data_IF_611267644795
#
_entry.id   IF_611267644795
#
_cell.length_a   1.000
_cell.length_b   1.000
_cell.length_c   1.000
_cell.angle_alpha   90.00
_cell.angle_beta   90.00
_cell.angle_gamma   90.00
#
_symmetry.space_group_name_H-M   'P 1'
#
loop_
_entity.id
_entity.type
_entity.pdbx_description
1 polymer ?
#
# COMPACT_ATOMS: atom_id res chain seq x y z
N UNK A 1 2.92 19.50 -9.80
CA UNK A 1 2.16 18.68 -9.48
C UNK A 1 1.03 18.40 -9.78
N UNK A 2 0.85 16.97 -10.14
CA UNK A 2 0.09 16.59 -10.77
C UNK A 2 -1.38 16.09 -9.74
N UNK A 3 -2.46 16.90 -10.43
CA UNK A 3 -3.65 17.64 -9.73
C UNK A 3 -4.42 16.42 -9.64
N UNK A 4 -4.35 14.57 -10.43
CA UNK A 4 -4.73 13.22 -10.69
C UNK A 4 -4.53 12.84 -9.19
N UNK A 5 -6.32 12.47 -8.71
CA UNK A 5 -6.00 11.90 -7.55
C UNK A 5 -6.03 10.64 -8.13
N UNK A 6 -5.28 9.44 -7.54
CA UNK A 6 -4.87 8.06 -7.89
C UNK A 6 -6.49 7.36 -7.06
N UNK A 7 -6.39 6.70 -8.12
CA UNK A 7 -8.39 6.00 -7.83
C UNK A 7 -9.39 6.80 -7.70
N UNK A 8 -9.19 7.94 -8.47
CA UNK A 8 -10.66 9.21 -9.07
C UNK A 8 -11.87 8.27 -9.05
N UNK A 9 -11.44 6.83 -9.82
CA UNK A 9 -12.43 6.03 -10.31
C UNK A 9 -13.42 5.33 -9.56
N UNK A 10 -12.72 4.93 -8.56
CA UNK A 10 -12.90 4.50 -6.87
C UNK A 10 -13.69 4.99 -5.98
N UNK A 11 -13.02 6.51 -5.91
CA UNK A 11 -13.81 7.62 -4.98
C UNK A 11 -15.25 7.99 -5.36
N UNK A 12 -15.27 7.90 -6.81
CA UNK A 12 -16.57 8.47 -7.37
C UNK A 12 -18.10 7.26 -7.32
N UNK A 13 -17.56 5.72 -6.59
CA UNK A 13 -18.62 4.58 -6.31
C UNK A 13 -18.80 4.72 -4.59
N UNK A 14 -17.78 5.87 -3.58
CA UNK A 14 -18.50 5.88 -2.60
C UNK A 14 -19.33 6.57 -2.28
N UNK A 15 -20.48 6.21 -1.47
CA UNK A 15 -21.45 7.38 -1.17
C UNK A 15 -21.21 8.68 -0.39
N UNK A 16 -19.99 8.91 -0.03
CA UNK A 16 -19.57 9.71 0.84
C UNK A 16 -18.84 11.27 0.38
N UNK A 17 -19.37 12.24 0.81
CA UNK A 17 -18.82 13.65 0.92
C UNK A 17 -17.64 13.39 0.73
N UNK A 18 -17.11 13.68 -0.77
CA UNK A 18 -15.72 13.64 -0.39
C UNK A 18 -15.16 15.52 -0.41
N UNK A 19 -14.14 16.03 0.42
CA UNK A 19 -13.43 17.20 0.43
C UNK A 19 -12.01 16.89 0.45
N UNK A 20 -11.52 17.84 -1.45
CA UNK A 20 -10.14 17.78 -1.70
C UNK A 20 -9.58 19.06 -0.60
N UNK A 21 -8.19 18.96 -0.35
CA UNK A 21 -7.80 19.95 0.33
C UNK A 21 -6.81 19.98 0.09
N UNK A 22 -6.28 20.84 -1.11
CA UNK A 22 -4.89 21.50 -1.54
C UNK A 22 -4.02 21.98 -1.00
N UNK A 23 -2.61 21.80 -0.86
CA UNK A 23 -1.51 22.34 0.06
C UNK A 23 -0.93 23.29 -1.03
N UNK A 24 -0.96 24.78 -1.03
CA UNK A 24 0.07 25.22 -1.30
C UNK A 24 0.57 26.66 -1.27
N UNK A 25 1.60 26.52 -0.40
CA UNK A 25 3.25 25.54 -0.29
C UNK A 25 3.16 24.02 0.10
N UNK A 26 3.95 23.44 -0.14
CA UNK A 26 3.78 22.06 1.12
C UNK A 26 3.82 22.19 1.99
N UNK A 27 4.36 23.68 3.08
CA UNK A 27 3.73 23.62 4.31
C UNK A 27 3.23 24.34 4.81
N UNK A 28 1.82 24.21 3.88
CA UNK A 28 0.62 25.44 4.05
C UNK A 28 -0.02 25.23 5.37
N UNK A 29 -0.08 26.12 6.35
CA UNK A 29 -0.91 25.48 7.82
C UNK A 29 -2.53 26.02 7.61
N UNK A 30 -2.64 26.44 6.35
CA UNK A 30 -3.90 26.74 5.81
C UNK A 30 -4.98 25.21 6.17
N UNK A 31 -4.33 24.27 5.86
CA UNK A 31 -4.63 23.04 6.10
C UNK A 31 -5.55 22.42 7.34
N UNK A 32 -4.71 22.93 8.55
CA UNK A 32 -5.27 22.79 9.76
C UNK A 32 -6.52 23.45 9.80
N UNK A 33 -6.91 24.69 9.36
CA UNK A 33 -7.65 25.91 9.29
C UNK A 33 -8.63 25.27 8.55
N UNK A 34 -8.91 24.13 7.54
CA UNK A 34 -9.80 23.68 6.25
C UNK A 34 -10.00 22.24 7.55
N UNK A 35 -9.34 21.81 7.90
CA UNK A 35 -10.15 20.95 8.35
C UNK A 35 -10.57 20.84 9.97
N UNK A 36 -10.28 21.85 10.52
CA UNK A 36 -11.30 22.36 11.97
C UNK A 36 -12.75 23.04 11.05
N UNK A 37 -12.44 23.81 9.99
CA UNK A 37 -13.69 24.20 9.58
C UNK A 37 -14.87 22.99 8.99
N UNK A 38 -13.99 22.17 8.55
CA UNK A 38 -14.76 20.94 7.72
C UNK A 38 -15.37 19.79 9.31
N UNK A 39 -15.26 19.87 10.12
CA UNK A 39 -15.27 19.06 11.07
C UNK A 39 -16.65 20.24 12.15
N UNK A 40 -16.17 21.60 12.37
CA UNK A 40 -17.22 22.03 12.66
C UNK A 40 -18.60 21.78 12.29
N UNK A 41 -18.75 21.80 10.65
CA UNK A 41 -19.61 21.74 9.55
C UNK A 41 -20.19 20.74 9.73
N UNK A 42 -19.05 19.28 9.88
CA UNK A 42 -19.72 18.39 9.54
C UNK A 42 -20.03 17.60 11.22
N UNK A 43 -19.46 17.91 11.65
CA UNK A 43 -20.05 17.85 13.81
C UNK A 43 -19.56 16.02 14.03
N UNK A 44 -18.46 15.22 13.12
CA UNK A 44 -18.26 13.91 13.66
C UNK A 44 -18.04 13.76 15.41
N UNK A 45 -18.41 12.21 15.42
CA UNK A 45 -18.03 11.81 16.50
C UNK A 45 -16.83 11.69 16.48
N UNK A 46 -16.19 10.98 15.26
CA UNK A 46 -14.86 10.03 15.03
C UNK A 46 -14.00 10.92 14.22
N UNK A 47 -12.60 10.97 14.65
CA UNK A 47 -11.98 11.36 13.27
C UNK A 47 -11.17 10.24 12.36
N UNK A 48 -10.54 9.52 11.61
CA UNK A 48 -10.08 8.35 11.22
C UNK A 48 -9.35 8.79 10.10
N UNK A 49 -7.59 8.73 10.74
CA UNK A 49 -6.71 9.04 10.08
C UNK A 49 -6.14 7.90 9.82
N UNK A 50 -5.53 8.16 8.12
CA UNK A 50 -4.84 7.03 7.19
C UNK A 50 -3.51 7.64 6.82
N UNK A 51 -2.53 7.27 7.69
CA UNK A 51 -1.11 7.66 7.97
C UNK A 51 -0.85 9.36 8.92
N UNK A 52 0.52 9.16 9.20
CA UNK A 52 1.03 10.55 9.87
C UNK A 52 0.91 11.52 9.75
N UNK A 53 0.85 12.02 8.54
CA UNK A 53 0.83 13.30 8.19
C UNK A 53 -0.63 13.85 8.27
N UNK A 54 -1.82 13.37 7.66
CA UNK A 54 -3.24 13.43 8.23
C UNK A 54 -3.57 13.22 9.41
N UNK A 55 -3.00 12.23 10.44
CA UNK A 55 -2.90 12.69 11.39
C UNK A 55 -2.63 13.68 12.53
N UNK A 56 -1.86 14.30 12.30
CA UNK A 56 -0.37 15.42 12.30
C UNK A 56 -1.96 16.67 12.63
N UNK A 57 -2.49 16.47 10.83
CA UNK A 57 -3.48 17.66 10.84
C UNK A 57 -4.83 17.66 11.37
N UNK A 58 -5.04 16.39 11.82
CA UNK A 58 -6.51 16.42 12.58
C UNK A 58 -6.33 16.31 14.28
N UNK A 59 -4.88 16.81 14.42
CA UNK A 59 -5.00 16.90 16.20
C UNK A 59 -5.15 18.23 16.61
N UNK A 60 -5.35 19.78 16.00
CA UNK A 60 -6.47 20.87 16.34
C UNK A 60 -7.72 20.12 16.49
N UNK A 61 -8.11 19.86 15.05
CA UNK A 61 -9.37 19.82 15.41
C UNK A 61 -10.13 18.57 16.01
N UNK A 62 -9.61 17.75 16.56
CA UNK A 62 -9.52 17.01 17.93
C UNK A 62 -9.58 17.30 19.06
N UNK A 63 -8.35 18.36 19.22
CA UNK A 63 -8.45 19.26 20.29
C UNK A 63 -9.42 19.82 20.82
N UNK A 64 -9.77 20.67 19.68
CA UNK A 64 -10.52 22.22 20.22
C UNK A 64 -12.07 21.81 19.77
N UNK A 65 -12.29 20.97 19.02
CA UNK A 65 -13.68 19.93 19.16
C UNK A 65 -13.97 19.07 19.85
N UNK A 66 -12.81 18.62 20.76
CA UNK A 66 -13.19 17.51 21.91
C UNK A 66 -13.58 15.96 20.36
N UNK A 67 -13.12 15.82 19.53
CA UNK A 67 -14.12 14.65 18.56
C UNK A 67 -13.01 13.04 19.36
N UNK A 68 -13.28 12.60 19.42
CA UNK A 68 -12.47 10.85 18.78
C UNK A 68 -11.30 10.48 18.22
N UNK A 69 -10.07 10.43 17.88
CA UNK A 69 -9.25 10.38 17.13
C UNK A 69 -8.84 8.63 17.12
N UNK A 70 -9.36 8.54 16.24
CA UNK A 70 -8.65 6.96 15.66
C UNK A 70 -7.25 7.31 14.64
N UNK A 71 -5.98 6.55 14.94
CA UNK A 71 -5.15 7.27 14.32
C UNK A 71 -4.37 4.98 13.28
N UNK A 72 -4.66 5.17 12.18
CA UNK A 72 -4.69 3.94 11.21
C UNK A 72 -3.00 4.41 10.57
N UNK A 73 -2.38 4.94 11.31
CA UNK A 73 -0.69 4.84 10.43
C UNK A 73 0.14 4.10 10.32
N UNK A 74 0.07 2.77 11.03
CA UNK A 74 0.91 1.77 11.33
C UNK A 74 0.24 0.33 10.30
N UNK A 75 0.88 0.81 8.98
CA UNK A 75 0.77 0.00 7.58
C UNK A 75 1.90 -0.65 7.02
N UNK A 76 2.63 -0.76 7.68
CA UNK A 76 4.32 -1.39 7.54
C UNK A 76 4.98 -1.82 8.59
N UNK A 77 6.11 -2.48 7.79
CA UNK A 77 6.98 -2.87 9.48
C UNK A 77 8.63 -2.60 8.61
N UNK A 78 9.11 -1.39 8.45
CA UNK A 78 10.42 -1.29 7.93
C UNK A 78 11.73 -1.77 9.04
N UNK A 79 13.11 -2.58 8.61
CA UNK A 79 13.72 -3.27 9.25
C UNK A 79 14.19 -1.80 10.09
N UNK A 80 14.15 -0.38 9.65
CA UNK A 80 14.72 0.74 10.50
C UNK A 80 13.30 1.79 10.83
N UNK A 81 12.95 1.93 11.64
CA UNK A 81 12.24 3.16 11.56
C UNK A 81 13.06 4.69 11.73
N UNK A 82 12.97 5.47 10.23
CA UNK A 82 13.56 6.85 10.35
C UNK A 82 12.59 7.86 11.51
N UNK A 83 14.26 8.54 11.77
CA UNK A 83 14.11 9.21 13.25
C UNK A 83 13.15 10.48 13.25
N UNK A 84 12.77 10.62 11.92
CA UNK A 84 11.66 11.76 11.51
C UNK A 84 10.11 10.96 12.08
N UNK A 85 10.27 9.72 11.54
CA UNK A 85 8.91 9.11 11.56
C UNK A 85 8.51 8.82 12.98
N UNK A 86 9.60 8.12 13.70
CA UNK A 86 9.61 8.10 15.28
C UNK A 86 9.09 9.03 15.84
N UNK A 87 9.58 10.17 15.71
CA UNK A 87 9.43 11.31 16.54
C UNK A 87 7.55 11.75 16.23
N UNK A 88 7.46 11.87 14.89
CA UNK A 88 6.13 12.51 14.45
C UNK A 88 5.25 11.17 14.89
N UNK A 89 5.43 10.11 14.93
CA UNK A 89 4.80 8.88 15.70
C UNK A 89 4.13 9.05 17.02
N UNK A 90 5.57 9.50 17.93
CA UNK A 90 5.28 9.24 18.81
C UNK A 90 4.43 10.77 19.42
N UNK A 91 3.78 12.08 18.51
CA UNK A 91 3.40 13.42 18.53
C UNK A 91 1.89 12.18 18.46
N UNK A 92 2.05 11.68 17.11
CA UNK A 92 0.53 11.33 16.93
C UNK A 92 0.11 9.72 17.82
N UNK A 93 0.92 9.34 18.23
CA UNK A 93 0.30 8.58 19.41
C UNK A 93 -0.07 9.22 20.52
N UNK A 94 0.49 10.38 21.18
CA UNK A 94 0.33 10.93 22.31
C UNK A 94 -1.62 11.14 22.25
N UNK A 95 -1.94 12.19 21.10
CA UNK A 95 -3.13 12.62 20.85
C UNK A 95 -4.31 11.65 20.44
N UNK A 96 -3.69 10.06 19.83
CA UNK A 96 -4.69 9.24 19.42
C UNK A 96 -5.77 8.81 20.76
N UNK A 97 -6.41 8.23 20.55
CA UNK A 97 -7.53 7.88 21.54
C UNK A 97 -7.54 6.26 20.86
N UNK A 98 -7.30 5.73 19.90
CA UNK A 98 -6.75 4.54 19.49
C UNK A 98 -5.94 4.28 18.49
N UNK A 99 -5.12 3.43 18.23
CA UNK A 99 -4.13 3.10 17.79
C UNK A 99 -4.22 1.95 16.68
N UNK A 100 -3.99 1.85 15.02
CA UNK A 100 -4.83 0.53 14.70
C UNK A 100 -3.15 0.66 13.94
N UNK A 101 -3.15 -0.98 13.86
CA UNK A 101 -2.24 -1.59 13.17
C UNK A 101 -2.84 -2.35 12.06
N UNK A 102 -2.18 -2.59 11.05
CA UNK A 102 -2.33 -3.42 9.69
C UNK A 102 -1.86 -5.34 10.19
N UNK A 103 -1.09 -5.46 11.49
CA UNK A 103 0.06 -6.36 11.55
C UNK A 103 0.75 -5.95 12.91
N UNK A 104 1.11 -7.14 13.70
CA UNK A 104 1.81 -7.42 14.78
C UNK A 104 3.26 -6.82 14.34
N UNK A 105 3.41 -7.04 13.34
CA UNK A 105 4.89 -6.47 13.09
C UNK A 105 5.30 -5.31 12.95
N UNK A 106 4.24 -4.50 12.50
CA UNK A 106 3.85 -3.04 12.55
C UNK A 106 3.86 -2.40 14.10
N UNK A 107 3.09 -3.35 14.84
CA UNK A 107 3.11 -2.42 16.35
C UNK A 107 4.78 -3.09 16.88
N UNK A 108 5.54 -4.01 16.63
CA UNK A 108 6.91 -4.45 17.46
C UNK A 108 7.89 -2.96 16.54
N UNK A 109 7.93 -2.97 15.37
CA UNK A 109 8.68 -1.90 15.18
C UNK A 109 8.51 -0.32 15.46
N UNK A 110 6.94 0.40 15.71
CA UNK A 110 6.66 1.17 15.81
C UNK A 110 6.45 1.77 17.54
N UNK A 111 6.13 0.68 17.90
CA UNK A 111 5.90 1.05 19.74
C UNK A 111 4.97 1.46 20.39
N UNK A 112 3.57 1.78 19.48
CA UNK A 112 2.62 2.42 20.09
C UNK A 112 2.08 2.14 21.73
N UNK A 113 1.83 2.88 22.32
CA UNK A 113 1.21 2.54 23.90
C UNK A 113 0.13 1.20 23.43
N UNK A 114 0.58 0.13 24.50
CA UNK A 114 -0.21 -0.75 24.11
C UNK A 114 -1.87 -0.68 24.40
N UNK A 115 -1.72 -0.21 25.00
CA UNK A 115 -3.43 0.04 26.57
C UNK A 115 -4.55 0.80 25.20
N UNK A 116 -4.00 1.15 24.30
CA UNK A 116 -4.73 1.89 23.08
C UNK A 116 -4.37 1.56 21.61
N UNK A 117 -3.81 0.06 22.01
CA UNK A 117 -3.29 -0.20 20.33
C UNK A 117 -4.44 -1.33 19.62
N UNK A 118 -4.63 -1.52 18.71
CA UNK A 118 -5.63 -2.67 18.20
C UNK A 118 -4.94 -3.10 16.72
N UNK A 119 -4.41 -4.55 16.76
CA UNK A 119 -4.04 -5.26 15.35
C UNK A 119 -5.51 -5.53 14.50
N UNK A 120 -5.69 -4.86 13.85
CA UNK A 120 -6.77 -4.85 12.53
C UNK A 120 -6.38 -5.49 11.37
N UNK A 121 -6.44 -6.46 10.85
CA UNK A 121 -5.61 -7.06 9.32
C UNK A 121 -6.19 -6.61 8.56
N UNK A 122 -5.62 -6.46 7.28
CA UNK A 122 -6.65 -5.66 6.23
C UNK A 122 -7.40 -6.91 5.85
N UNK A 123 -8.76 -6.26 5.35
CA UNK A 123 -9.92 -7.45 4.89
C UNK A 123 -9.50 -7.96 3.73
N UNK A 124 -10.41 -9.19 2.68
CA UNK A 124 -10.65 -9.26 1.25
C UNK A 124 -11.89 -9.93 1.44
N UNK A 125 -12.22 -8.90 0.18
CA UNK A 125 -13.47 -9.37 0.00
C UNK A 125 -13.68 -10.93 -1.40
N UNK A 126 -13.99 -11.76 -0.86
CA UNK A 126 -13.65 -13.33 -1.87
C UNK A 126 -14.70 -13.61 -2.81
N UNK A 127 -16.05 -12.64 -2.96
CA UNK A 127 -16.67 -12.55 -4.09
C UNK A 127 -15.67 -12.52 -5.11
N UNK A 128 -14.42 -11.36 -5.00
CA UNK A 128 -13.59 -11.23 -6.16
C UNK A 128 -13.39 -12.58 -6.90
N UNK A 129 -13.42 -13.67 -6.12
CA UNK A 129 -13.17 -14.87 -6.66
C UNK A 129 -14.35 -15.84 -7.52
N UNK A 130 -15.63 -14.95 -7.34
CA UNK A 130 -16.72 -16.07 -8.05
C UNK A 130 -16.43 -15.84 -9.62
N UNK A 131 -15.64 -14.86 -10.04
CA UNK A 131 -15.87 -15.05 -11.55
C UNK A 131 -14.45 -14.97 -12.20
N UNK A 132 -13.42 -15.71 -12.01
CA UNK A 132 -12.21 -15.90 -12.54
C UNK A 132 -11.86 -16.56 -13.48
N UNK A 133 -11.03 -15.95 -14.61
CA UNK A 133 -11.08 -17.03 -15.95
C UNK A 133 -10.45 -18.63 -15.39
N UNK A 134 -10.85 -19.06 -16.36
CA UNK A 134 -10.40 -20.51 -16.35
C UNK A 134 -8.66 -20.45 -16.36
N UNK A 135 -8.01 -21.55 -15.87
CA UNK A 135 -7.14 -21.59 -15.54
C UNK A 135 -6.02 -22.00 -17.35
N UNK A 136 -7.08 -22.60 -17.76
CA UNK A 136 -6.37 -23.11 -18.92
C UNK A 136 -6.21 -22.05 -20.21
N UNK A 137 -7.31 -21.11 -20.18
CA UNK A 137 -7.52 -19.89 -20.69
C UNK A 137 -6.88 -18.66 -20.03
N UNK A 138 -6.38 -18.53 -19.04
CA UNK A 138 -4.90 -17.77 -18.91
C UNK A 138 -3.69 -18.62 -19.18
N UNK A 139 -3.44 -19.82 -19.41
CA UNK A 139 -2.36 -20.34 -19.84
C UNK A 139 -2.26 -20.19 -21.52
N UNK A 140 -3.27 -20.56 -22.17
CA UNK A 140 -3.20 -19.92 -23.68
C UNK A 140 -2.70 -18.58 -23.30
N UNK A 141 -3.58 -18.00 -23.14
CA UNK A 141 -3.35 -16.10 -23.49
C UNK A 141 -2.12 -15.95 -23.05
N UNK A 142 -1.18 -16.51 -22.76
CA UNK A 142 -0.09 -16.11 -22.33
C UNK A 142 1.23 -17.27 -22.73
N UNK A 143 0.76 -18.25 -23.41
CA UNK A 143 1.54 -19.60 -24.13
C UNK A 143 2.27 -20.18 -23.11
N UNK A 144 1.75 -20.39 -22.17
CA UNK A 144 2.34 -21.23 -20.88
C UNK A 144 1.89 -22.82 -21.17
N UNK A 145 2.81 -23.57 -21.49
CA UNK A 145 3.09 -25.19 -21.86
C UNK A 145 3.80 -25.72 -20.51
N UNK A 146 3.94 -25.20 -19.49
CA UNK A 146 4.54 -25.85 -18.25
C UNK A 146 3.53 -26.28 -17.45
N UNK A 147 4.01 -27.07 -16.66
CA UNK A 147 3.67 -27.91 -16.02
C UNK A 147 2.99 -26.92 -14.43
N UNK A 148 4.36 -26.73 -13.93
CA UNK A 148 3.96 -25.49 -12.51
C UNK A 148 4.27 -23.97 -13.23
N UNK A 149 3.52 -23.50 -11.96
CA UNK A 149 3.64 -22.16 -12.66
C UNK A 149 3.82 -21.66 -11.17
N UNK A 150 5.52 -20.59 -10.94
CA UNK A 150 5.82 -19.86 -9.63
C UNK A 150 4.99 -18.24 -9.65
N UNK A 151 4.18 -17.86 -9.32
CA UNK A 151 3.52 -16.31 -9.61
C UNK A 151 4.08 -15.22 -8.31
N UNK A 152 4.68 -14.16 -8.82
CA UNK A 152 4.99 -13.27 -7.89
C UNK A 152 4.23 -12.03 -8.27
N UNK A 153 3.47 -11.00 -7.29
CA UNK A 153 2.63 -10.26 -7.49
C UNK A 153 2.87 -9.41 -6.55
N UNK A 154 3.27 -7.96 -7.03
CA UNK A 154 3.98 -6.79 -6.56
C UNK A 154 3.99 -5.43 -7.36
N UNK A 155 4.31 -4.00 -6.75
CA UNK A 155 5.07 -3.27 -7.50
C UNK A 155 6.40 -3.41 -7.89
N UNK A 156 7.37 -3.41 -8.83
CA UNK A 156 8.81 -3.45 -9.38
C UNK A 156 9.19 -2.25 -8.70
N UNK A 157 9.22 -2.15 -7.44
CA UNK A 157 10.11 -1.32 -6.72
C UNK A 157 10.61 -2.03 -5.37
N UNK A 158 11.93 -1.67 -4.97
CA UNK A 158 12.77 -2.09 -4.10
C UNK A 158 12.60 -3.02 -2.96
N UNK A 159 11.48 -2.89 -2.24
CA UNK A 159 11.25 -3.60 -1.03
C UNK A 159 9.97 -4.70 -1.51
N UNK A 160 10.04 -4.93 -2.65
CA UNK A 160 9.46 -6.43 -3.38
C UNK A 160 10.30 -7.08 -3.83
N UNK A 161 11.58 -6.87 -3.87
CA UNK A 161 12.69 -7.46 -4.32
C UNK A 161 12.37 -8.92 -5.20
N UNK A 162 11.83 -8.32 -6.25
CA UNK A 162 12.07 -8.94 -7.91
C UNK A 162 13.26 -9.65 -8.48
N UNK A 163 14.60 -8.77 -8.06
CA UNK A 163 15.75 -9.53 -7.86
C UNK A 163 15.66 -10.89 -7.28
N UNK A 164 15.71 -11.30 -6.07
CA UNK A 164 15.94 -12.38 -5.96
C UNK A 164 14.46 -13.14 -6.56
N UNK A 165 13.66 -13.45 -6.96
CA UNK A 165 12.61 -13.86 -7.51
C UNK A 165 13.44 -14.12 -8.75
N UNK A 166 13.71 -13.26 -9.58
CA UNK A 166 14.08 -13.57 -10.68
C UNK A 166 15.59 -14.99 -11.16
N UNK A 167 16.56 -14.45 -9.72
CA UNK A 167 17.86 -15.12 -9.79
C UNK A 167 17.20 -16.68 -9.09
N UNK A 168 16.53 -16.82 -8.26
CA UNK A 168 16.10 -17.81 -7.75
C UNK A 168 15.43 -18.71 -8.55
N UNK A 169 14.63 -17.72 -9.75
CA UNK A 169 14.15 -18.87 -10.95
C UNK A 169 15.23 -19.35 -11.89
N UNK A 170 16.08 -18.45 -12.14
CA UNK A 170 17.37 -18.68 -13.14
C UNK A 170 18.00 -20.10 -12.66
N UNK A 171 17.87 -19.97 -11.07
CA UNK A 171 19.20 -21.11 -10.75
C UNK A 171 18.06 -22.63 -10.54
N UNK A 172 16.31 -21.98 -9.99
CA UNK A 172 15.47 -23.58 -10.60
C UNK A 172 15.42 -23.78 -11.81
N UNK A 173 15.73 -23.18 -13.03
CA UNK A 173 15.14 -23.50 -14.18
C UNK A 173 16.56 -24.14 -14.99
N UNK A 174 17.80 -23.86 -14.41
CA UNK A 174 19.14 -24.72 -15.04
C UNK A 174 18.58 -26.28 -14.42
N UNK A 175 18.06 -26.80 -13.28
CA UNK A 175 17.68 -28.08 -13.16
C UNK A 175 16.28 -28.35 -13.83
N UNK A 176 15.06 -27.76 -13.45
CA UNK A 176 13.92 -27.88 -13.96
C UNK A 176 13.59 -27.18 -15.46
N UNK A 177 13.20 -27.66 -16.27
CA UNK A 177 12.69 -27.18 -17.54
C UNK A 177 10.45 -27.14 -17.49
N UNK A 178 9.96 -27.80 -16.68
CA UNK A 178 8.57 -28.01 -16.61
C UNK A 178 7.79 -26.60 -15.37
N UNK A 179 8.46 -25.67 -15.37
CA UNK A 179 8.21 -24.59 -14.50
C UNK A 179 8.61 -23.13 -15.38
N UNK A 180 7.48 -22.41 -15.45
CA UNK A 180 7.18 -21.05 -15.97
C UNK A 180 7.03 -19.92 -14.59
N UNK A 181 7.82 -19.08 -14.67
CA UNK A 181 7.97 -17.64 -13.33
C UNK A 181 6.70 -16.53 -14.37
N UNK A 182 5.73 -16.31 -13.43
CA UNK A 182 5.34 -14.79 -13.60
C UNK A 182 5.54 -13.69 -12.56
N UNK A 183 5.28 -12.57 -13.46
CA UNK A 183 5.57 -11.43 -12.36
C UNK A 183 4.54 -10.60 -12.82
N UNK A 184 3.38 -10.37 -11.65
CA UNK A 184 2.53 -9.39 -12.19
C UNK A 184 2.70 -7.95 -11.45
N UNK A 185 2.63 -6.77 -12.35
CA UNK A 185 2.33 -5.28 -11.48
C UNK A 185 3.44 -4.46 -12.64
N UNK A 186 3.09 -3.45 -12.02
CA UNK A 186 4.21 -2.11 -12.99
C UNK A 186 5.07 -1.32 -11.55
N UNK A 187 6.08 -0.58 -12.09
CA UNK A 187 6.84 -0.03 -11.88
C UNK A 187 8.21 0.86 -11.98
N UNK A 188 8.91 1.40 -11.39
CA UNK A 188 10.89 1.90 -11.96
C UNK A 188 11.53 0.79 -12.12
N UNK A 189 11.27 0.14 -11.41
CA UNK A 189 12.41 -1.41 -11.92
C UNK A 189 11.94 -1.98 -12.61
N UNK A 190 10.80 -2.26 -13.11
CA UNK A 190 10.34 -3.03 -14.68
C UNK A 190 11.32 -3.30 -15.42
N UNK A 191 11.56 -2.93 -16.13
CA UNK A 191 12.69 -2.71 -17.18
C UNK A 191 14.17 -3.13 -16.76
N UNK A 192 14.67 -2.60 -15.84
CA UNK A 192 15.79 -3.48 -15.14
C UNK A 192 15.62 -4.94 -14.62
N UNK A 193 14.99 -5.26 -14.48
CA UNK A 193 14.53 -6.48 -14.06
C UNK A 193 14.44 -7.50 -15.46
N UNK A 194 13.54 -6.89 -16.33
CA UNK A 194 13.02 -7.88 -17.44
C UNK A 194 14.99 -8.03 -18.21
N UNK A 195 15.75 -6.41 -18.05
CA UNK A 195 16.93 -6.66 -18.65
C UNK A 195 18.15 -7.60 -18.24
N UNK A 196 17.55 -8.11 -17.50
CA UNK A 196 18.43 -8.71 -16.03
C UNK A 196 18.67 -10.10 -16.67
N UNK A 197 17.39 -10.65 -17.14
CA UNK A 197 16.92 -12.13 -17.52
C UNK A 197 17.94 -12.43 -18.66
N UNK A 198 18.82 -13.61 -18.52
CA UNK A 198 19.63 -14.45 -19.80
C UNK A 198 18.43 -14.44 -21.08
N UNK A 199 19.38 -14.33 -21.94
CA UNK A 199 18.22 -14.64 -23.17
C UNK A 199 17.54 -16.29 -22.96
N UNK A 200 18.33 -17.05 -23.13
CA UNK A 200 18.06 -18.51 -22.49
C UNK A 200 16.53 -18.37 -22.03
N UNK A 201 16.88 -17.43 -20.74
CA UNK A 201 15.44 -18.27 -19.61
C UNK A 201 13.91 -17.14 -20.24
N UNK A 202 14.23 -15.74 -20.93
CA UNK A 202 13.35 -15.30 -21.35
C UNK A 202 11.87 -15.54 -21.73
N UNK A 203 11.71 -16.88 -22.40
CA UNK A 203 11.00 -17.45 -22.82
C UNK A 203 9.79 -18.39 -21.62
N UNK A 204 10.63 -18.25 -20.69
CA UNK A 204 9.57 -18.90 -19.39
C UNK A 204 9.61 -17.52 -18.33
N UNK A 205 10.28 -16.35 -18.58
CA UNK A 205 9.62 -15.58 -17.47
C UNK A 205 8.88 -14.65 -18.28
N UNK A 206 7.27 -14.47 -18.13
CA UNK A 206 6.53 -14.07 -18.43
C UNK A 206 6.27 -12.89 -17.06
N UNK A 207 6.18 -11.22 -17.93
CA UNK A 207 5.51 -9.80 -17.27
C UNK A 207 4.14 -9.46 -18.16
N UNK A 208 3.37 -9.70 -17.21
CA UNK A 208 2.19 -8.70 -17.77
C UNK A 208 1.98 -7.62 -17.45
N UNK A 209 2.92 -6.91 -17.42
CA UNK A 209 2.91 -5.36 -17.06
C UNK A 209 3.69 -4.98 -18.26
N UNK A 210 3.20 -4.35 -19.30
CA UNK A 210 3.84 -2.99 -20.41
C UNK A 210 4.29 -1.48 -19.69
N UNK A 211 5.44 -1.61 -20.25
CA UNK A 211 5.73 0.07 -20.04
C UNK A 211 4.92 0.86 -20.75
N UNK A 212 4.12 1.85 -20.96
CA UNK A 212 3.60 2.46 -21.62
C UNK A 212 4.76 3.97 -21.46
#
# INVERSE_FOLDING_TARGET
MSTEIHYANDLNTLHSKIHIIERKPKKDPRVFLKIIKICRNFKPDIIHTWGSMPTIYAIPAKILLKIKLINGMIINAPIKLPAKMKIRALITFLFSDIIISNSNAGIRIYKPPLNKTLCIHNGFNFNRLNKLVDTEDIRLKFGITTTFIVGMVGRFEKDKDFGSFILSGIETLKIRKDITFIAVGGGYLLNDIKNSIPPVFKKVFIFTWSTG
#
